data_IF_191853246418
#
_entry.id   IF_191853246418
#
_cell.length_a   1.000
_cell.length_b   1.000
_cell.length_c   1.000
_cell.angle_alpha   90.00
_cell.angle_beta   90.00
_cell.angle_gamma   90.00
#
_symmetry.space_group_name_H-M   'P 1'
#
loop_
_entity.id
_entity.type
_entity.pdbx_description
1 polymer ?
#
# COMPACT_ATOMS: atom_id res chain seq x y z
N UNK A 1 22.86 6.73 -8.52
CA UNK A 1 22.16 6.24 -9.46
C UNK A 1 20.91 7.08 -9.36
N UNK A 2 20.25 7.41 -11.09
CA UNK A 2 19.22 8.21 -10.79
C UNK A 2 17.81 7.25 -10.81
N UNK A 3 16.98 7.50 -9.71
CA UNK A 3 16.05 7.20 -9.54
C UNK A 3 15.32 7.37 -11.03
N UNK A 4 14.82 5.95 -11.76
CA UNK A 4 14.18 5.69 -13.18
C UNK A 4 13.04 6.55 -12.90
N UNK A 5 13.17 7.23 -14.24
CA UNK A 5 11.53 7.85 -14.53
C UNK A 5 10.32 6.74 -14.46
N UNK A 6 9.38 7.45 -13.66
CA UNK A 6 7.75 6.68 -13.25
C UNK A 6 7.56 6.27 -14.76
N UNK A 7 6.78 5.10 -14.74
CA UNK A 7 5.79 4.82 -15.28
C UNK A 7 5.26 4.96 -15.93
N UNK A 8 4.10 5.85 -16.83
CA UNK A 8 2.71 6.13 -16.96
C UNK A 8 1.94 4.78 -17.02
N UNK A 9 1.28 4.04 -16.07
CA UNK A 9 0.19 3.60 -16.40
C UNK A 9 -1.08 3.97 -16.94
N UNK A 10 -1.25 2.82 -17.76
CA UNK A 10 -2.65 3.33 -18.77
C UNK A 10 -4.16 3.30 -18.28
N UNK A 11 -3.73 3.20 -16.50
CA UNK A 11 -5.09 2.78 -15.66
C UNK A 11 -5.53 4.32 -15.40
N UNK A 12 -6.79 5.14 -15.40
CA UNK A 12 -6.78 6.31 -14.47
C UNK A 12 -6.40 6.15 -13.24
N UNK A 13 -5.99 7.84 -13.26
CA UNK A 13 -5.93 8.14 -11.83
C UNK A 13 -6.94 7.52 -10.90
N UNK A 14 -6.47 7.34 -9.31
CA UNK A 14 -7.79 6.99 -8.60
C UNK A 14 -8.49 8.03 -7.71
N UNK A 15 -9.75 7.66 -8.13
CA UNK A 15 -10.57 8.77 -7.19
C UNK A 15 -10.61 8.42 -5.78
N UNK A 16 -10.70 8.92 -5.36
CA UNK A 16 -10.90 9.25 -3.61
C UNK A 16 -12.42 10.04 -3.11
N UNK A 17 -12.93 8.99 -2.45
CA UNK A 17 -13.96 9.63 -1.53
C UNK A 17 -13.94 9.83 -0.42
N UNK A 18 -13.65 10.86 0.42
CA UNK A 18 -13.64 10.63 2.36
C UNK A 18 -14.75 10.93 2.61
N UNK A 19 -15.26 10.27 3.23
CA UNK A 19 -16.63 11.38 4.20
C UNK A 19 -16.04 11.14 5.54
N UNK A 20 -17.32 12.13 6.28
CA UNK A 20 -16.53 12.62 7.65
C UNK A 20 -17.96 13.36 8.22
N UNK A 21 -18.01 13.83 9.23
CA UNK A 21 -19.07 14.75 9.79
C UNK A 21 -19.03 16.26 9.82
N UNK A 22 -20.18 16.79 9.66
CA UNK A 22 -20.22 18.45 9.75
C UNK A 22 -20.00 18.62 11.41
N UNK A 23 -20.26 20.29 11.83
CA UNK A 23 -20.26 20.57 13.39
C UNK A 23 -21.78 19.87 13.67
N UNK A 24 -23.19 19.72 12.49
CA UNK A 24 -24.17 19.27 13.50
C UNK A 24 -23.85 17.39 14.01
N UNK A 25 -23.12 16.99 13.52
CA UNK A 25 -22.96 15.47 13.72
C UNK A 25 -23.44 14.97 12.26
N UNK A 26 -23.75 15.47 11.36
CA UNK A 26 -24.22 14.58 9.87
C UNK A 26 -23.35 14.04 8.97
N UNK A 27 -23.54 13.23 8.36
CA UNK A 27 -22.77 12.62 7.51
C UNK A 27 -22.28 13.73 6.34
N UNK A 28 -21.05 13.56 5.80
CA UNK A 28 -20.83 14.97 4.90
C UNK A 28 -19.46 14.40 3.87
N UNK A 29 -19.63 14.33 2.81
CA UNK A 29 -18.44 14.44 2.15
C UNK A 29 -17.53 15.50 2.51
N UNK A 30 -16.49 14.65 2.63
CA UNK A 30 -14.55 16.08 3.15
C UNK A 30 -13.88 16.39 1.93
N UNK A 31 -13.98 15.02 1.09
CA UNK A 31 -12.75 15.20 -0.05
C UNK A 31 -13.81 14.35 -1.37
N UNK A 32 -13.42 14.39 -2.31
CA UNK A 32 -13.66 14.13 -3.95
C UNK A 32 -12.81 14.34 -4.85
N UNK A 33 -11.72 13.91 -4.55
CA UNK A 33 -10.48 14.29 -5.55
C UNK A 33 -10.08 13.02 -6.67
N UNK A 34 -9.09 13.17 -7.39
CA UNK A 34 -8.48 12.15 -8.44
C UNK A 34 -6.89 12.36 -7.42
N UNK A 35 -6.44 10.83 -7.20
CA UNK A 35 -5.37 10.77 -6.75
C UNK A 35 -3.91 10.70 -7.20
N UNK A 36 -3.12 11.38 -8.07
CA UNK A 36 -2.03 11.08 -8.91
C UNK A 36 -1.54 10.24 -8.46
N UNK A 37 -0.79 9.75 -9.26
CA UNK A 37 0.51 8.31 -9.44
C UNK A 37 1.58 9.13 -8.74
N UNK A 38 2.46 9.00 -7.70
CA UNK A 38 3.26 9.04 -7.03
C UNK A 38 4.36 7.97 -7.27
N UNK A 39 5.82 8.44 -6.77
CA UNK A 39 7.03 7.29 -6.83
C UNK A 39 7.16 6.68 -5.69
N UNK A 40 7.91 5.40 -5.64
CA UNK A 40 8.27 4.73 -4.26
C UNK A 40 9.29 5.21 -4.08
N UNK A 41 9.40 6.45 -3.17
CA UNK A 41 10.82 7.17 -2.76
C UNK A 41 11.95 6.40 -2.34
N UNK A 42 12.90 6.03 -2.25
CA UNK A 42 14.11 4.89 -1.99
C UNK A 42 14.28 4.15 -2.58
N UNK A 43 13.18 3.59 -3.41
CA UNK A 43 13.39 2.40 -4.10
C UNK A 43 13.20 2.65 -6.01
N UNK A 44 14.24 2.23 -6.16
CA UNK A 44 14.74 1.40 -7.70
C UNK A 44 13.66 1.18 -8.80
N UNK A 45 12.59 1.58 -8.61
CA UNK A 45 11.31 1.20 -9.67
C UNK A 45 10.72 2.08 -10.04
N UNK A 46 10.28 2.08 -11.19
CA UNK A 46 9.55 2.69 -12.21
C UNK A 46 7.29 2.49 -11.78
N UNK A 47 7.57 1.93 -11.71
CA UNK A 47 6.02 1.43 -10.94
C UNK A 47 5.57 2.44 -10.22
N UNK A 48 4.24 2.88 -10.59
CA UNK A 48 3.57 3.84 -9.87
C UNK A 48 2.52 3.55 -9.27
N UNK A 49 2.54 4.55 -7.84
CA UNK A 49 1.75 4.25 -6.56
C UNK A 49 0.71 5.55 -6.17
N UNK A 50 -0.58 4.60 -5.94
CA UNK A 50 -1.36 5.80 -5.75
C UNK A 50 -1.79 5.84 -3.85
N UNK A 51 -1.69 6.77 -2.87
CA UNK A 51 -1.27 6.93 -1.94
C UNK A 51 -3.08 7.71 -1.18
N UNK A 52 -3.86 6.69 -0.46
CA UNK A 52 -5.18 6.71 -0.81
C UNK A 52 -5.84 7.24 0.70
N UNK A 53 -4.75 6.38 1.68
CA UNK A 53 -5.23 7.29 3.00
C UNK A 53 -3.82 6.55 4.35
N UNK A 54 -3.68 7.03 5.34
CA UNK A 54 -2.96 6.72 6.61
C UNK A 54 -3.81 7.23 7.65
N UNK A 55 -3.81 6.05 8.70
CA UNK A 55 -3.94 6.73 10.10
C UNK A 55 -3.14 6.04 10.73
N UNK A 56 -2.51 6.98 11.48
CA UNK A 56 -1.06 6.63 12.83
C UNK A 56 -1.65 5.23 14.01
N UNK A 57 -2.72 5.13 14.27
CA UNK A 57 -3.33 4.72 15.20
C UNK A 57 -4.37 3.33 15.08
N UNK A 58 -4.64 2.57 15.66
CA UNK A 58 -5.73 1.85 15.81
C UNK A 58 -6.03 1.05 16.92
N UNK A 59 -7.22 1.58 17.76
CA UNK A 59 -8.51 2.00 16.81
C UNK A 59 -8.19 3.75 16.13
N UNK A 60 -8.94 3.76 14.87
CA UNK A 60 -8.63 4.96 14.39
C UNK A 60 -9.49 5.86 14.82
N UNK A 61 -8.82 7.20 14.82
CA UNK A 61 -9.60 8.73 15.12
C UNK A 61 -10.37 8.93 13.89
N UNK A 62 -11.94 9.03 14.21
CA UNK A 62 -12.39 9.42 12.86
C UNK A 62 -13.34 11.34 12.98
N UNK A 63 -13.34 11.50 14.05
CA UNK A 63 -14.11 12.85 14.87
C UNK A 63 -12.69 14.13 14.84
N UNK A 64 -11.90 13.76 14.16
CA UNK A 64 -11.10 15.09 14.46
C UNK A 64 -11.27 16.23 13.86
N UNK A 65 -12.01 16.49 12.80
CA UNK A 65 -12.52 17.59 12.05
C UNK A 65 -13.44 18.29 13.07
N UNK A 66 -14.67 17.27 13.72
CA UNK A 66 -15.41 18.08 14.72
C UNK A 66 -14.70 18.51 16.18
N UNK A 67 -13.97 17.74 16.62
CA UNK A 67 -13.47 17.35 17.79
C UNK A 67 -12.27 19.06 17.74
N UNK A 68 -11.66 19.15 16.86
CA UNK A 68 -10.72 20.07 17.15
C UNK A 68 -11.41 21.57 16.56
N UNK A 69 -12.64 21.44 15.72
CA UNK A 69 -12.99 22.19 14.92
C UNK A 69 -12.21 22.72 13.90
N UNK A 70 -11.09 22.10 12.85
CA UNK A 70 -10.42 22.46 12.29
C UNK A 70 -10.74 21.64 11.01
N UNK A 71 -10.76 21.63 9.75
CA UNK A 71 -10.80 21.15 8.46
C UNK A 71 -10.06 19.85 8.57
N UNK A 72 -10.46 18.75 7.89
CA UNK A 72 -10.03 17.38 8.04
C UNK A 72 -8.37 17.71 6.88
N UNK A 73 -7.33 17.33 7.62
CA UNK A 73 -6.13 17.00 7.30
C UNK A 73 -5.77 15.51 6.78
N UNK A 74 -5.08 15.64 5.61
CA UNK A 74 -4.90 14.22 5.13
C UNK A 74 -3.48 14.16 5.73
N UNK A 75 -3.17 12.82 6.90
CA UNK A 75 -2.09 12.41 7.31
C UNK A 75 -1.43 11.90 5.89
N UNK A 76 -2.07 11.41 5.19
CA UNK A 76 -1.11 10.31 3.87
C UNK A 76 -0.20 11.33 3.33
N UNK A 77 0.01 12.37 3.21
CA UNK A 77 1.09 13.72 2.85
C UNK A 77 2.28 13.66 3.44
N UNK A 78 2.50 13.26 4.64
CA UNK A 78 3.17 13.46 5.49
C UNK A 78 3.78 11.67 5.46
N UNK A 79 3.28 11.18 5.32
CA UNK A 79 3.51 9.70 5.16
C UNK A 79 3.52 8.57 3.71
N UNK A 80 3.95 9.86 2.59
CA UNK A 80 4.19 9.41 1.53
C UNK A 80 5.30 8.42 0.81
N UNK A 81 6.11 8.53 2.11
CA UNK A 81 7.18 7.79 2.18
C UNK A 81 7.82 6.24 2.59
N UNK A 82 6.35 6.09 3.52
CA UNK A 82 6.15 4.87 4.49
C UNK A 82 5.61 4.00 3.77
N UNK A 83 6.04 2.65 3.78
CA UNK A 83 5.84 1.60 3.18
C UNK A 83 4.44 0.85 4.33
N UNK A 84 4.75 1.00 5.49
CA UNK A 84 3.49 0.31 6.22
C UNK A 84 3.06 1.55 7.19
N UNK A 85 2.71 1.73 7.81
CA UNK A 85 2.23 2.13 9.31
C UNK A 85 2.29 1.16 10.28
N UNK A 86 3.02 1.52 11.08
CA UNK A 86 3.47 0.75 12.81
C UNK A 86 2.48 0.18 13.71
N UNK A 87 1.62 1.51 13.61
CA UNK A 87 0.73 1.17 14.77
C UNK A 87 -0.89 1.48 14.01
N UNK A 88 -0.80 2.05 12.98
CA UNK A 88 -1.96 1.92 12.42
C UNK A 88 -1.95 1.31 10.45
N UNK A 89 -3.57 2.12 9.96
CA UNK A 89 -3.40 1.62 8.89
C UNK A 89 -2.85 2.52 7.34
N UNK A 90 -2.10 1.99 6.01
CA UNK A 90 -2.10 2.57 5.17
C UNK A 90 -2.99 1.79 4.29
N UNK A 91 -3.61 2.50 3.00
CA UNK A 91 -4.69 2.40 1.94
C UNK A 91 -3.81 2.97 0.86
N UNK A 92 -3.21 1.90 0.11
CA UNK A 92 -2.73 2.32 -1.43
C UNK A 92 -2.86 1.38 -2.38
N UNK A 93 -2.73 1.91 -3.66
CA UNK A 93 -2.68 1.15 -4.97
C UNK A 93 -1.64 1.09 -5.31
N UNK A 94 -1.13 -0.06 -6.43
CA UNK A 94 -0.16 0.26 -6.89
C UNK A 94 -0.18 -0.48 -8.45
N UNK A 95 0.94 0.12 -9.25
CA UNK A 95 0.16 -0.11 -10.62
C UNK A 95 2.02 -1.24 -11.13
N UNK A 96 1.49 -2.12 -11.52
CA UNK A 96 3.09 -2.96 -12.20
C UNK A 96 2.80 -2.73 -13.73
N UNK A 97 3.95 -2.28 -14.06
CA UNK A 97 4.42 -2.27 -15.44
C UNK A 97 4.63 -4.50 -15.63
N UNK A 98 4.12 -4.16 -17.22
CA UNK A 98 4.62 -5.52 -17.63
C UNK A 98 6.11 -5.63 -17.45
N UNK A 99 7.05 -6.72 -17.15
CA UNK A 99 8.25 -7.38 -16.51
C UNK A 99 8.38 -6.82 -15.64
N UNK A 100 7.90 -5.76 -14.58
CA UNK A 100 8.23 -5.57 -13.38
C UNK A 100 8.31 -6.70 -12.20
N UNK A 101 9.83 -6.25 -11.49
CA UNK A 101 10.17 -7.18 -10.11
C UNK A 101 9.98 -6.07 -9.07
N UNK A 102 9.74 -6.56 -7.90
CA UNK A 102 9.89 -5.50 -6.74
C UNK A 102 11.52 -6.21 -6.01
N UNK A 103 11.65 -5.77 -4.96
CA UNK A 103 12.67 -5.51 -4.18
C UNK A 103 12.08 -6.94 -3.71
N UNK A 104 13.14 -7.81 -2.89
CA UNK A 104 12.73 -8.82 -1.63
C UNK A 104 12.35 -8.33 -0.68
N UNK A 105 11.30 -8.22 0.08
CA UNK A 105 11.35 -7.32 1.44
C UNK A 105 10.08 -8.25 2.24
N UNK A 106 10.20 -7.68 3.44
CA UNK A 106 9.25 -8.20 4.54
C UNK A 106 9.23 -6.91 5.25
N UNK A 107 8.04 -6.68 5.46
CA UNK A 107 7.06 -5.22 6.80
C UNK A 107 6.74 -6.08 7.72
N UNK A 108 6.86 -5.24 9.02
CA UNK A 108 6.25 -5.23 9.81
C UNK A 108 4.84 -4.96 10.16
N UNK A 109 3.64 -5.72 9.09
CA UNK A 109 2.43 -5.62 8.67
C UNK A 109 1.56 -6.82 8.44
N UNK A 110 0.31 -6.65 8.71
CA UNK A 110 -0.61 -7.49 7.92
C UNK A 110 -1.21 -7.00 6.96
N UNK A 111 -1.30 -7.35 5.70
CA UNK A 111 -1.33 -6.97 4.09
C UNK A 111 -3.05 -7.18 3.27
N UNK A 112 -3.99 -6.88 3.16
CA UNK A 112 -4.91 -7.09 2.32
C UNK A 112 -4.51 -6.70 0.96
N UNK A 113 -4.32 -7.32 0.21
CA UNK A 113 -4.15 -7.19 -1.31
C UNK A 113 -5.44 -8.09 -2.29
N UNK A 114 -5.90 -6.69 -3.11
CA UNK A 114 -6.53 -7.50 -4.23
C UNK A 114 -6.17 -6.99 -5.49
N UNK A 115 -6.21 -7.72 -6.39
CA UNK A 115 -6.02 -7.44 -7.70
C UNK A 115 -7.01 -6.95 -8.26
N UNK A 116 -6.93 -6.03 -8.86
CA UNK A 116 -8.35 -5.34 -9.64
C UNK A 116 -8.13 -5.42 -11.03
N UNK A 117 -6.89 -5.84 -11.81
CA UNK A 117 -6.80 -5.37 -12.78
C UNK A 117 -5.45 -6.44 -13.19
N UNK A 118 -5.39 -6.84 -14.38
CA UNK A 118 -4.34 -7.76 -14.72
C UNK A 118 -4.22 -9.23 -13.80
N UNK A 119 -2.82 -9.43 -13.96
CA UNK A 119 -2.37 -10.48 -12.97
C UNK A 119 -0.97 -10.65 -12.61
N UNK A 120 -0.82 -11.17 -11.27
CA UNK A 120 1.09 -10.65 -10.64
C UNK A 120 1.27 -12.07 -10.18
N UNK A 121 2.76 -12.36 -10.36
CA UNK A 121 3.50 -13.78 -9.36
C UNK A 121 3.61 -12.97 -8.37
N UNK A 122 3.20 -14.10 -6.97
CA UNK A 122 3.87 -13.27 -5.88
C UNK A 122 4.97 -14.48 -5.44
N UNK A 123 6.05 -14.00 -5.13
CA UNK A 123 7.53 -15.09 -4.87
C UNK A 123 7.86 -15.20 -3.55
N UNK A 124 7.72 -15.93 -2.82
CA UNK A 124 7.99 -16.11 -1.00
C UNK A 124 9.03 -16.45 -0.88
N UNK A 125 10.09 -16.24 0.14
CA UNK A 125 11.52 -16.86 0.30
C UNK A 125 11.59 -18.25 -0.09
N UNK A 126 10.54 -19.06 0.29
CA UNK A 126 11.34 -20.34 -0.16
C UNK A 126 10.67 -20.34 -1.26
N UNK A 127 11.01 -20.17 -2.50
CA UNK A 127 10.65 -20.31 -3.77
C UNK A 127 9.75 -20.53 -4.06
N UNK A 128 8.58 -20.97 -3.54
CA UNK A 128 7.15 -20.55 -3.63
C UNK A 128 7.04 -19.41 -4.30
N UNK A 129 5.62 -20.14 -5.81
CA UNK A 129 5.20 -18.62 -5.90
C UNK A 129 3.89 -19.49 -6.50
N UNK A 130 2.75 -17.81 -6.72
CA UNK A 130 1.78 -18.10 -7.04
C UNK A 130 1.05 -17.02 -8.33
N UNK A 131 0.36 -17.08 -8.95
CA UNK A 131 -0.47 -15.83 -9.88
C UNK A 131 -1.25 -15.75 -9.17
N UNK A 132 -1.84 -14.96 -9.45
CA UNK A 132 -2.59 -14.27 -8.76
C UNK A 132 -4.14 -13.17 -10.26
N UNK A 133 -4.59 -13.34 -10.25
CA UNK A 133 -5.43 -12.89 -11.14
C UNK A 133 -6.81 -11.87 -10.67
N UNK A 134 -7.44 -10.96 -11.73
CA UNK A 134 -7.82 -9.89 -11.55
C UNK A 134 -9.33 -11.02 -10.66
N UNK A 135 -9.69 -9.99 -9.20
CA UNK A 135 -10.15 -10.46 -8.24
C UNK A 135 -9.70 -11.47 -7.01
N UNK A 136 -8.60 -11.85 -7.07
CA UNK A 136 -7.64 -12.73 -6.44
C UNK A 136 -7.53 -11.43 -5.07
N UNK A 137 -7.12 -12.31 -4.11
CA UNK A 137 -7.19 -11.60 -2.85
C UNK A 137 -6.08 -12.65 -2.28
N UNK A 138 -5.40 -11.81 -1.86
CA UNK A 138 -3.90 -12.04 -0.92
C UNK A 138 -4.21 -11.87 1.05
N UNK A 139 -3.91 -12.43 1.72
CA UNK A 139 -3.59 -11.78 2.97
C UNK A 139 -1.95 -12.29 3.16
N UNK A 140 -1.73 -11.29 3.11
CA UNK A 140 0.25 -10.99 3.52
C UNK A 140 0.69 -10.85 5.31
N UNK A 141 1.40 -12.04 5.63
CA UNK A 141 1.24 -11.83 7.29
C UNK A 141 2.73 -11.87 7.75
N UNK A 142 3.47 -10.40 7.33
CA UNK A 142 4.96 -10.02 7.60
C UNK A 142 5.48 -11.39 6.96
N UNK A 143 5.45 -11.64 5.70
CA UNK A 143 6.15 -12.77 4.96
C UNK A 143 6.95 -12.36 3.71
N UNK A 144 8.58 -12.68 4.06
CA UNK A 144 9.35 -12.43 3.22
C UNK A 144 9.24 -12.87 1.48
N UNK A 145 9.07 -11.57 0.60
CA UNK A 145 8.32 -11.68 -0.88
C UNK A 145 8.83 -10.75 -1.43
N UNK A 146 8.71 -10.91 -2.84
CA UNK A 146 8.66 -9.81 -3.81
C UNK A 146 7.39 -10.57 -5.20
N UNK A 147 7.22 -9.58 -5.36
CA UNK A 147 6.17 -9.33 -6.79
C UNK A 147 6.94 -9.38 -7.74
N UNK A 148 6.19 -10.17 -8.68
CA UNK A 148 6.50 -9.60 -10.32
C UNK A 148 5.70 -9.84 -11.03
N UNK A 149 5.59 -9.36 -12.36
CA UNK A 149 4.81 -8.87 -13.40
C UNK A 149 4.97 -9.81 -14.28
N UNK A 150 4.77 -10.80 -14.80
CA UNK A 150 5.31 -11.74 -16.09
C UNK A 150 4.07 -11.73 -17.32
N UNK A 151 3.45 -10.81 -16.70
CA UNK A 151 2.05 -10.75 -18.11
C UNK A 151 2.61 -10.13 -18.91
N UNK A 152 2.12 -9.51 -20.33
CA UNK A 152 2.41 -8.66 -21.02
C UNK A 152 1.62 -7.47 -21.34
N UNK A 153 0.68 -7.31 -19.86
CA UNK A 153 -0.10 -6.20 -19.69
C UNK A 153 -0.13 -5.77 -18.08
N UNK A 154 -0.55 -4.49 -17.86
CA UNK A 154 -0.39 -3.95 -16.64
C UNK A 154 -0.96 -4.19 -15.59
N UNK A 155 -0.59 -3.91 -14.24
CA UNK A 155 -1.86 -5.03 -13.26
C UNK A 155 -1.97 -3.95 -12.12
N UNK A 156 -2.86 -3.98 -11.59
CA UNK A 156 -3.30 -2.98 -10.42
C UNK A 156 -3.73 -3.66 -9.15
N UNK A 157 -3.01 -3.67 -7.97
CA UNK A 157 -3.33 -4.14 -6.88
C UNK A 157 -3.78 -2.70 -5.90
N UNK A 158 -5.07 -3.27 -4.81
CA UNK A 158 -5.24 -2.20 -3.57
C UNK A 158 -4.65 -3.14 -2.42
N UNK A 159 -3.56 -2.66 -1.70
CA UNK A 159 -3.39 -3.00 -0.63
C UNK A 159 -3.55 -1.68 0.54
N UNK A 160 -4.01 -2.63 1.85
CA UNK A 160 -4.61 -2.23 2.89
C UNK A 160 -3.22 -2.71 4.00
N UNK A 161 -2.24 -2.05 4.59
CA UNK A 161 -1.38 -2.50 5.74
C UNK A 161 -1.81 -2.19 6.81
N UNK A 162 -1.67 -3.15 7.62
CA UNK A 162 -2.13 -2.86 9.27
C UNK A 162 -0.56 -3.11 9.79
N UNK A 163 0.02 -2.05 11.17
CA UNK A 163 1.01 -2.31 11.53
C UNK A 163 0.45 -3.53 12.20
N UNK A 164 1.60 -4.44 12.53
CA UNK A 164 1.94 -5.60 13.30
C UNK A 164 3.15 -5.74 14.19
N UNK A 165 3.01 -6.25 15.25
CA UNK A 165 4.33 -6.56 15.97
C UNK A 165 5.25 -7.72 14.67
N UNK A 166 6.52 -7.90 15.15
CA UNK A 166 7.13 -8.69 15.13
C UNK A 166 6.98 -10.49 14.54
N UNK A 167 7.59 -10.94 14.05
CA UNK A 167 6.93 -12.31 14.09
C UNK A 167 8.22 -13.09 14.76
N UNK A 168 7.13 -13.79 16.42
CA UNK A 168 8.67 -14.07 17.02
C UNK A 168 8.52 -15.96 16.64
N UNK A 169 9.71 -16.39 16.46
CA UNK A 169 10.56 -17.97 16.07
C UNK A 169 10.00 -18.90 17.25
N UNK A 170 9.90 -19.76 17.84
CA UNK A 170 10.04 -20.89 18.35
C UNK A 170 11.40 -20.89 19.04
N UNK A 171 11.91 -20.36 18.63
CA UNK A 171 13.76 -19.99 19.59
C UNK A 171 13.83 -18.42 20.18
N UNK A 172 12.37 -17.88 20.41
CA UNK A 172 12.62 -16.22 20.60
C UNK A 172 13.59 -15.40 19.65
N UNK A 173 13.98 -15.93 18.15
CA UNK A 173 13.96 -14.90 17.30
C UNK A 173 13.00 -13.95 16.52
N UNK A 174 13.10 -12.45 16.71
CA UNK A 174 12.34 -11.67 15.84
C UNK A 174 12.49 -11.41 14.41
N UNK A 175 11.58 -11.48 13.60
CA UNK A 175 11.34 -11.71 12.26
C UNK A 175 11.29 -9.84 12.10
N UNK A 176 12.19 -8.95 11.70
CA UNK A 176 11.50 -7.91 11.79
C UNK A 176 11.62 -6.99 10.14
N UNK A 177 11.56 -6.30 10.03
CA UNK A 177 11.30 -5.09 8.57
C UNK A 177 12.78 -5.89 7.87
N UNK A 178 12.93 -6.07 6.72
CA UNK A 178 13.87 -6.68 6.25
C UNK A 178 14.16 -6.24 4.52
N UNK A 179 15.27 -5.42 3.93
CA UNK A 179 15.15 -5.66 2.75
C UNK A 179 16.45 -6.12 1.74
N UNK A 180 16.45 -6.85 0.80
CA UNK A 180 17.58 -7.71 0.13
C UNK A 180 17.23 -6.32 -1.48
N UNK A 181 18.65 -6.75 -1.72
CA UNK A 181 18.76 -6.14 -2.95
C UNK A 181 18.78 -7.60 -3.55
N UNK A 182 18.50 -8.19 -4.98
CA UNK A 182 18.75 -8.88 -5.60
C UNK A 182 20.30 -9.09 -5.92
#
# INVERSE_FOLDING_TARGET
MSTPALQKSPFPDVRRVVTGHNPAGQATILEDALQPATSWGGFDTANPKYDLHYTGRIPAVVDSEISSKRKWVDEMKAHSSDVYAKEGALFRVSDFAPGSTTPVHRTESLDYGIVAKGSIVLILEDGKQVTLGEGDTIIQRATMHSWRNESGEWTRIYFVGLGAKPVVLGDGRELGEEWRSE
#
